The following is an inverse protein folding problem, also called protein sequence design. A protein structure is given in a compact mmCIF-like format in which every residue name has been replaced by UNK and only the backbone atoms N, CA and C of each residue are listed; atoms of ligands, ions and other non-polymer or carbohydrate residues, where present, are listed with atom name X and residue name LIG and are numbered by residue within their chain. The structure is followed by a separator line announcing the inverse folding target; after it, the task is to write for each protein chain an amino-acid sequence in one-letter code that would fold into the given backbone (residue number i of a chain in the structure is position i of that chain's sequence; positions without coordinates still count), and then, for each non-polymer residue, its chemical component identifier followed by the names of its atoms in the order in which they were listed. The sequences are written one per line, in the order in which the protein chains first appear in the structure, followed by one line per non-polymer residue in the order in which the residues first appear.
data_IF_819465735927
#
_entry.id   IF_819465735927
#
_cell.length_a   1.000
_cell.length_b   1.000
_cell.length_c   1.000
_cell.angle_alpha   90.00
_cell.angle_beta   90.00
_cell.angle_gamma   90.00
#
_symmetry.space_group_name_H-M   'P 1'
#
loop_
_entity.id
_entity.type
_entity.pdbx_description
1 polymer ?
#
# COMPACT_ATOMS: atom_id res chain seq x y z
N UNK A 1 -46.61 -43.36 -32.61
CA UNK A 1 -46.84 -42.71 -31.21
C UNK A 1 -45.74 -41.70 -31.06
N UNK A 2 -46.90 -40.16 -31.07
CA UNK A 2 -46.29 -38.95 -30.90
C UNK A 2 -45.72 -39.10 -29.65
N UNK A 3 -44.30 -38.19 -29.06
CA UNK A 3 -43.51 -37.85 -27.81
C UNK A 3 -44.86 -36.67 -27.56
N UNK A 4 -45.36 -36.56 -26.22
CA UNK A 4 -46.07 -36.00 -25.48
C UNK A 4 -44.56 -34.69 -24.96
N UNK A 5 -45.16 -33.55 -25.26
CA UNK A 5 -44.46 -32.39 -24.15
C UNK A 5 -44.39 -32.71 -22.97
N UNK A 6 -43.01 -32.76 -22.49
CA UNK A 6 -42.65 -33.01 -21.10
C UNK A 6 -43.28 -31.97 -19.88
N UNK A 7 -43.39 -30.71 -20.88
CA UNK A 7 -44.33 -29.94 -19.81
C UNK A 7 -45.23 -28.74 -20.61
N UNK A 8 -45.77 -28.54 -19.98
CA UNK A 8 -47.40 -28.04 -21.07
C UNK A 8 -47.50 -26.24 -20.74
N UNK A 9 -46.21 -25.93 -19.71
CA UNK A 9 -46.91 -24.93 -19.94
C UNK A 9 -45.26 -24.06 -19.84
N UNK A 10 -44.80 -22.56 -20.00
CA UNK A 10 -43.73 -21.90 -19.85
C UNK A 10 -43.44 -22.29 -18.23
N UNK A 11 -44.36 -22.07 -17.23
CA UNK A 11 -43.99 -22.08 -15.50
C UNK A 11 -44.03 -22.99 -15.57
N UNK A 12 -44.15 -24.34 -15.77
CA UNK A 12 -44.00 -25.48 -15.33
C UNK A 12 -42.10 -25.80 -16.22
N UNK A 13 -42.33 -25.08 -17.25
CA UNK A 13 -40.61 -25.19 -17.33
C UNK A 13 -39.49 -24.49 -16.59
N UNK A 14 -39.91 -23.72 -16.74
CA UNK A 14 -39.72 -22.50 -15.41
C UNK A 14 -39.12 -23.41 -14.18
N UNK A 15 -40.36 -23.86 -13.91
CA UNK A 15 -40.21 -24.26 -11.68
C UNK A 15 -39.69 -25.86 -12.02
N UNK A 16 -39.47 -26.17 -13.37
CA UNK A 16 -38.31 -27.56 -13.51
C UNK A 16 -37.40 -27.04 -13.44
N UNK A 17 -36.89 -26.52 -13.75
CA UNK A 17 -35.59 -25.58 -14.21
C UNK A 17 -35.12 -25.21 -12.85
N UNK A 18 -35.58 -24.05 -12.21
CA UNK A 18 -35.77 -23.68 -10.79
C UNK A 18 -34.99 -25.05 -9.61
N UNK A 19 -36.29 -26.21 -9.72
CA UNK A 19 -36.12 -27.30 -9.18
C UNK A 19 -34.82 -28.43 -9.03
N UNK A 20 -34.38 -28.13 -10.34
CA UNK A 20 -33.14 -29.08 -11.10
C UNK A 20 -31.95 -28.04 -10.50
N UNK A 21 -32.05 -27.07 -10.89
CA UNK A 21 -30.80 -26.20 -10.45
C UNK A 21 -30.49 -26.40 -8.77
N UNK A 22 -31.72 -26.19 -7.87
CA UNK A 22 -31.73 -26.55 -6.54
C UNK A 22 -30.65 -27.52 -6.10
N UNK A 23 -31.33 -28.33 -6.63
CA UNK A 23 -30.68 -30.00 -6.57
C UNK A 23 -29.26 -29.72 -7.39
N UNK A 24 -29.13 -29.49 -8.22
CA UNK A 24 -27.69 -29.59 -8.51
C UNK A 24 -26.53 -28.48 -8.18
N UNK A 25 -27.36 -27.31 -6.94
CA UNK A 25 -26.18 -26.97 -6.42
C UNK A 25 -26.12 -27.59 -4.90
N UNK A 26 -26.87 -28.49 -4.60
CA UNK A 26 -26.37 -29.59 -3.40
C UNK A 26 -25.17 -30.46 -3.64
N UNK A 27 -25.01 -31.25 -5.22
CA UNK A 27 -24.49 -31.81 -5.38
C UNK A 27 -23.03 -31.71 -5.33
N UNK A 28 -22.29 -32.74 -5.14
CA UNK A 28 -20.81 -32.41 -5.16
C UNK A 28 -19.87 -31.81 -5.92
N UNK A 29 -20.77 -32.26 -7.19
CA UNK A 29 -20.01 -31.52 -8.49
C UNK A 29 -20.59 -29.85 -8.74
N UNK A 30 -21.65 -29.82 -7.98
CA UNK A 30 -22.26 -28.23 -7.93
C UNK A 30 -21.36 -27.52 -6.78
N UNK A 31 -21.32 -28.20 -5.79
CA UNK A 31 -20.25 -27.61 -4.63
C UNK A 31 -18.69 -27.40 -5.61
N UNK A 32 -18.33 -27.88 -6.09
CA UNK A 32 -16.98 -28.21 -6.69
C UNK A 32 -17.35 -26.98 -7.96
N UNK A 33 -18.00 -27.04 -8.68
CA UNK A 33 -17.65 -25.84 -9.86
C UNK A 33 -18.18 -24.31 -9.30
N UNK A 34 -19.30 -24.15 -7.98
CA UNK A 34 -19.40 -22.60 -7.29
C UNK A 34 -17.85 -22.67 -6.56
N UNK A 35 -17.54 -23.35 -6.42
CA UNK A 35 -15.79 -23.38 -5.35
C UNK A 35 -14.96 -22.98 -6.70
N UNK A 36 -15.10 -23.30 -7.86
CA UNK A 36 -13.70 -23.27 -9.17
C UNK A 36 -14.51 -21.87 -9.66
N UNK A 37 -15.42 -21.58 -9.38
CA UNK A 37 -16.15 -20.37 -9.82
C UNK A 37 -15.79 -18.53 -9.33
N UNK A 38 -16.17 -18.97 -8.01
CA UNK A 38 -15.10 -18.56 -6.76
C UNK A 38 -14.46 -17.80 -6.76
N UNK A 39 -13.45 -19.14 -6.69
CA UNK A 39 -12.08 -18.99 -7.01
C UNK A 39 -11.58 -17.80 -8.06
N UNK A 40 -12.05 -18.22 -9.08
CA UNK A 40 -11.66 -17.47 -10.35
C UNK A 40 -11.99 -16.01 -10.24
N UNK A 41 -13.62 -16.06 -9.46
CA UNK A 41 -13.60 -14.52 -9.39
C UNK A 41 -13.32 -13.96 -8.46
N UNK A 42 -12.68 -14.98 -7.44
CA UNK A 42 -12.14 -14.03 -6.14
C UNK A 42 -10.10 -13.95 -6.74
N UNK A 43 -9.56 -14.64 -7.45
CA UNK A 43 -8.20 -14.32 -8.13
C UNK A 43 -8.69 -12.94 -9.29
N UNK A 44 -9.80 -12.52 -9.78
CA UNK A 44 -9.88 -11.86 -10.67
C UNK A 44 -10.43 -10.98 -10.19
N UNK A 45 -10.63 -10.43 -8.85
CA UNK A 45 -10.90 -8.96 -8.32
C UNK A 45 -10.06 -8.97 -7.48
N UNK A 46 -9.04 -9.77 -7.08
CA UNK A 46 -7.88 -9.64 -6.62
C UNK A 46 -6.62 -8.84 -7.41
N UNK A 47 -6.47 -9.48 -8.91
CA UNK A 47 -6.12 -8.86 -9.64
C UNK A 47 -6.35 -7.36 -10.20
N UNK A 48 -7.94 -7.32 -10.17
CA UNK A 48 -8.27 -5.42 -10.76
C UNK A 48 -8.76 -5.23 -9.28
N UNK A 49 -8.16 -5.62 -8.25
CA UNK A 49 -8.16 -4.83 -6.88
C UNK A 49 -6.53 -4.15 -6.58
N UNK A 50 -5.73 -4.92 -7.36
CA UNK A 50 -4.80 -4.52 -6.92
C UNK A 50 -3.45 -3.70 -7.83
N UNK A 51 -4.48 -3.24 -8.70
CA UNK A 51 -3.63 -1.54 -9.75
C UNK A 51 -3.79 -0.56 -9.14
N UNK A 52 -2.96 0.37 -8.98
CA UNK A 52 -2.65 1.38 -8.62
C UNK A 52 -2.35 2.27 -10.21
N UNK A 53 -3.70 3.24 -11.08
CA UNK A 53 -2.86 3.49 -11.64
C UNK A 53 -2.20 3.25 -13.39
N UNK A 54 -2.94 1.66 -13.71
CA UNK A 54 -2.14 0.72 -13.91
C UNK A 54 -0.94 0.17 -13.91
N UNK A 55 -0.29 0.43 -12.59
CA UNK A 55 0.67 -0.21 -12.14
C UNK A 55 0.06 -0.91 -11.20
N UNK A 56 0.76 -2.85 -11.27
CA UNK A 56 0.36 -3.23 -10.11
C UNK A 56 1.00 -3.42 -8.94
N UNK A 57 0.38 -2.97 -8.05
CA UNK A 57 0.89 -3.09 -6.97
C UNK A 57 0.54 -4.58 -6.12
N UNK A 58 1.83 -5.55 -5.72
CA UNK A 58 2.00 -6.38 -5.25
C UNK A 58 1.15 -6.42 -3.46
N UNK A 59 -0.05 -7.33 -3.24
CA UNK A 59 -0.72 -7.34 -1.86
C UNK A 59 0.21 -7.30 -0.79
N UNK A 60 1.10 -7.65 -0.33
CA UNK A 60 2.28 -8.08 0.52
C UNK A 60 2.50 -6.56 0.92
N UNK A 61 2.71 -5.55 -0.25
CA UNK A 61 3.36 -4.59 -0.19
C UNK A 61 2.63 -3.83 0.50
N UNK A 62 0.87 -3.67 -0.07
CA UNK A 62 -0.49 -2.94 0.58
C UNK A 62 -0.51 -3.47 1.59
N UNK A 63 -0.20 -4.46 2.18
CA UNK A 63 -0.55 -4.87 3.56
C UNK A 63 0.45 -4.22 4.52
N UNK A 64 1.77 -4.10 4.17
CA UNK A 64 3.00 -3.49 5.14
C UNK A 64 2.65 -2.48 4.76
N UNK A 65 2.42 -1.44 3.81
CA UNK A 65 2.11 0.32 4.26
C UNK A 65 1.03 0.57 5.02
N UNK A 66 0.42 -0.39 5.42
CA UNK A 66 -1.03 -0.35 6.13
C UNK A 66 -0.44 -0.36 8.01
N UNK A 67 0.54 -1.01 8.46
CA UNK A 67 1.41 -0.78 9.45
C UNK A 67 2.00 0.65 9.95
N UNK A 68 1.73 1.20 10.73
CA UNK A 68 2.34 2.14 11.53
C UNK A 68 3.68 2.29 11.88
N UNK A 69 4.91 2.33 10.92
CA UNK A 69 6.32 1.86 11.68
C UNK A 69 6.35 2.79 12.87
N UNK A 70 7.71 2.62 13.25
CA UNK A 70 8.22 3.05 14.81
C UNK A 70 9.36 4.26 13.95
N UNK A 71 9.26 5.38 14.68
CA UNK A 71 10.36 6.02 13.88
C UNK A 71 11.11 6.73 15.85
N UNK A 72 12.24 6.44 15.53
CA UNK A 72 12.57 7.20 17.03
C UNK A 72 12.52 8.43 17.05
N UNK A 73 11.75 9.21 18.08
CA UNK A 73 11.69 10.84 18.48
C UNK A 73 13.22 11.15 19.05
N UNK A 74 13.83 10.57 19.57
CA UNK A 74 15.46 10.90 19.97
C UNK A 74 16.60 11.37 18.77
N UNK A 75 16.00 10.62 17.69
CA UNK A 75 16.69 10.71 17.00
C UNK A 75 16.28 12.15 15.41
N UNK A 76 17.55 13.12 15.81
CA UNK A 76 17.29 14.40 15.34
C UNK A 76 18.24 14.71 13.83
N UNK A 77 19.58 13.95 14.02
CA UNK A 77 20.67 14.19 12.68
C UNK A 77 20.08 13.62 11.26
N UNK A 78 20.82 13.44 10.08
CA UNK A 78 20.83 13.09 8.94
C UNK A 78 21.53 12.03 8.95
N UNK A 79 20.82 10.91 8.56
CA UNK A 79 20.93 9.21 8.89
C UNK A 79 21.02 8.14 7.54
N UNK A 80 21.11 7.01 7.37
CA UNK A 80 21.40 5.90 6.53
C UNK A 80 19.83 6.41 5.82
N UNK A 81 19.58 6.31 4.49
CA UNK A 81 17.99 6.33 4.03
C UNK A 81 18.21 5.16 3.29
N UNK A 82 18.81 3.84 3.55
CA UNK A 82 18.73 2.40 2.98
C UNK A 82 18.52 2.24 1.56
N UNK A 83 19.02 3.48 0.68
CA UNK A 83 18.31 3.84 -1.01
C UNK A 83 17.09 3.78 -1.08
N UNK A 84 16.43 3.91 -0.31
CA UNK A 84 14.60 4.20 -0.57
C UNK A 84 14.32 5.31 -1.08
N UNK A 85 15.57 6.52 -1.28
CA UNK A 85 14.94 7.80 -1.90
C UNK A 85 15.58 8.11 -3.18
N UNK A 86 16.33 7.39 -3.89
CA UNK A 86 17.48 7.66 -4.97
C UNK A 86 16.96 6.73 -6.01
N UNK A 87 16.98 7.59 -6.93
CA UNK A 87 16.61 6.20 -8.05
C UNK A 87 17.98 5.34 -8.42
N UNK A 88 18.43 4.23 -8.93
CA UNK A 88 17.14 3.21 -8.41
C UNK A 88 16.22 2.43 -7.71
N UNK A 89 16.36 3.14 -6.21
CA UNK A 89 15.76 2.40 -5.63
C UNK A 89 16.39 1.19 -4.71
N UNK A 90 17.52 0.91 -5.37
CA UNK A 90 18.11 -0.52 -4.59
C UNK A 90 19.09 0.18 -3.07
N UNK A 91 18.27 -1.35 -2.46
CA UNK A 91 18.50 -1.41 -1.33
C UNK A 91 20.22 -1.32 -0.24
N UNK A 92 20.50 -0.49 0.17
CA UNK A 92 21.75 -0.25 0.52
C UNK A 92 21.57 -0.30 2.17
N UNK A 93 22.27 -1.53 2.73
CA UNK A 93 22.53 -2.13 3.80
C UNK A 93 23.60 -1.13 4.69
N UNK A 94 22.43 -0.40 5.55
CA UNK A 94 22.73 0.86 6.75
C UNK A 94 24.84 0.36 7.80
N UNK A 95 25.75 0.89 7.66
CA UNK A 95 26.61 0.73 8.81
C UNK A 95 26.19 0.76 9.56
N UNK A 96 26.44 -0.11 10.61
CA UNK A 96 25.93 -0.53 11.80
C UNK A 96 26.77 1.00 13.02
N UNK A 97 27.91 0.93 12.43
CA UNK A 97 28.66 2.46 12.73
C UNK A 97 28.64 3.78 12.90
N UNK A 98 27.39 3.70 12.16
CA UNK A 98 26.98 4.98 12.02
C UNK A 98 25.33 5.66 12.46
N UNK A 99 25.10 4.56 12.93
CA UNK A 99 23.49 4.79 13.61
C UNK A 99 24.09 5.19 15.11
N UNK A 100 23.92 6.39 15.33
CA UNK A 100 23.49 7.30 16.15
C UNK A 100 22.27 6.39 17.48
N UNK A 101 22.50 5.49 18.20
CA UNK A 101 21.90 4.69 19.19
C UNK A 101 21.64 5.67 20.46
N UNK A 102 20.95 5.73 21.38
CA UNK A 102 20.46 6.33 21.97
C UNK A 102 21.22 5.33 23.73
N UNK A 103 22.15 5.98 24.81
CA UNK A 103 21.98 5.47 25.74
C UNK A 103 21.46 4.39 26.23
N UNK A 104 20.10 4.70 26.32
CA UNK A 104 18.86 3.57 26.45
C UNK A 104 18.63 2.64 25.47
N UNK A 105 18.87 2.52 24.26
CA UNK A 105 18.77 1.68 23.15
C UNK A 105 18.39 0.52 23.40
N UNK A 106 18.59 -0.07 24.60
CA UNK A 106 18.45 -1.63 25.32
C UNK A 106 16.68 -1.77 25.64
N UNK A 107 16.06 -1.18 26.08
CA UNK A 107 14.92 -1.57 27.05
C UNK A 107 13.71 -0.97 26.40
N UNK A 108 13.30 -0.04 25.67
CA UNK A 108 12.33 1.01 25.00
C UNK A 108 12.29 -0.01 23.49
N UNK A 109 11.34 -0.01 23.21
CA UNK A 109 10.99 -0.46 21.49
C UNK A 109 11.04 1.07 20.54
N UNK A 110 11.20 1.79 21.10
CA UNK A 110 11.22 3.41 20.68
C UNK A 110 12.80 3.68 20.33
N UNK A 111 13.69 3.22 21.47
CA UNK A 111 15.00 3.33 21.33
C UNK A 111 15.93 1.97 19.93
N UNK A 112 15.06 1.00 20.01
CA UNK A 112 15.50 0.27 19.14
C UNK A 112 16.58 0.47 17.76
N UNK A 113 16.76 -0.19 17.23
CA UNK A 113 17.86 0.23 15.93
C UNK A 113 16.49 0.23 15.08
N UNK A 114 15.62 -0.66 14.73
CA UNK A 114 14.41 -0.48 14.03
C UNK A 114 14.03 0.70 13.84
N UNK A 115 13.66 1.18 14.92
CA UNK A 115 12.98 3.14 15.26
C UNK A 115 13.94 3.76 14.91
N UNK A 116 15.07 3.84 15.05
CA UNK A 116 16.78 4.70 14.70
C UNK A 116 16.89 4.65 13.36
N UNK A 117 16.32 3.77 12.42
CA UNK A 117 16.33 3.60 10.90
C UNK A 117 14.77 4.67 10.66
N UNK A 118 14.14 3.79 11.28
CA UNK A 118 12.77 4.55 11.00
C UNK A 118 12.49 6.15 11.31
N UNK A 119 13.30 6.33 11.62
CA UNK A 119 12.94 8.35 12.04
C UNK A 119 14.43 8.52 11.05
N UNK A 120 15.46 8.02 10.55
CA UNK A 120 15.88 8.48 9.09
C UNK A 120 14.52 8.86 8.34
N UNK A 121 13.99 7.72 7.79
CA UNK A 121 12.90 7.99 6.68
C UNK A 121 11.60 8.44 7.07
N UNK A 122 11.47 8.95 8.07
CA UNK A 122 10.35 9.51 8.50
C UNK A 122 10.84 10.97 8.33
N UNK A 123 11.59 11.58 8.97
CA UNK A 123 12.08 12.95 8.78
C UNK A 123 11.95 13.06 7.01
N UNK A 124 12.89 12.23 6.38
CA UNK A 124 13.29 12.19 4.71
C UNK A 124 11.61 12.16 4.32
N UNK A 125 10.63 11.57 4.55
CA UNK A 125 9.31 11.38 4.14
C UNK A 125 8.59 13.47 4.18
N UNK A 126 8.93 13.82 5.24
CA UNK A 126 8.35 14.75 5.82
C UNK A 126 8.66 15.86 5.00
N UNK A 127 10.14 16.32 4.96
CA UNK A 127 11.19 17.15 3.90
C UNK A 127 10.21 16.71 2.41
N UNK A 128 10.49 15.74 1.82
CA UNK A 128 9.96 15.04 0.37
C UNK A 128 8.58 15.62 0.19
N UNK A 129 7.98 15.72 1.13
CA UNK A 129 6.27 16.06 1.26
C UNK A 129 6.22 17.29 1.04
N UNK A 130 7.04 17.97 1.85
CA UNK A 130 6.75 19.37 2.00
C UNK A 130 7.47 19.77 0.30
N UNK A 131 8.42 19.35 -0.11
CA UNK A 131 8.73 19.97 -1.34
C UNK A 131 8.05 19.32 -2.32
N UNK A 132 7.62 18.31 -2.63
CA UNK A 132 6.74 17.73 -3.30
C UNK A 132 5.35 18.77 -3.40
N UNK A 133 4.38 18.69 -1.88
CA UNK A 133 3.63 19.73 -1.99
C UNK A 133 3.30 21.17 -2.40
N UNK A 134 4.64 21.65 -2.31
CA UNK A 134 4.85 23.00 -3.10
C UNK A 134 5.24 22.52 -4.79
N UNK A 135 5.80 21.27 -5.32
CA UNK A 135 6.03 22.06 -6.66
C UNK A 135 4.47 21.28 -7.17
N UNK A 136 3.59 20.56 -6.46
CA UNK A 136 2.42 20.61 -7.06
C UNK A 136 1.37 21.12 -6.60
N UNK A 137 1.60 22.17 -6.28
CA UNK A 137 1.08 23.43 -6.26
C UNK A 137 1.77 24.41 -6.86
N UNK A 138 2.54 24.41 -7.31
CA UNK A 138 3.06 25.38 -8.51
C UNK A 138 2.00 26.14 -9.65
N UNK A 139 1.92 27.24 -9.69
CA UNK A 139 0.85 27.51 -11.13
C UNK A 139 2.12 27.15 -12.35
N UNK A 140 1.09 26.44 -13.23
CA UNK A 140 1.73 26.13 -14.35
C UNK A 140 2.57 25.00 -14.55
N UNK A 141 2.34 24.34 -13.32
CA UNK A 141 3.01 22.70 -13.36
C UNK A 141 2.20 21.92 -14.54
N UNK A 142 2.66 21.33 -15.50
CA UNK A 142 1.74 20.19 -16.04
C UNK A 142 1.11 19.18 -15.40
N UNK A 143 0.32 18.82 -15.37
CA UNK A 143 -0.23 17.63 -14.51
C UNK A 143 0.18 16.31 -15.07
N UNK A 144 -0.07 16.18 -16.39
CA UNK A 144 0.18 15.61 -17.29
C UNK A 144 1.84 14.76 -17.28
N UNK A 145 2.73 15.80 -17.06
CA UNK A 145 4.23 15.58 -16.85
C UNK A 145 4.65 15.06 -15.19
N UNK A 146 3.92 15.55 -14.72
CA UNK A 146 3.67 15.13 -13.10
C UNK A 146 3.24 13.68 -12.92
N UNK A 147 2.19 13.56 -13.69
CA UNK A 147 1.31 12.26 -13.75
C UNK A 147 2.65 10.94 -14.15
N UNK A 148 3.18 11.76 -15.05
CA UNK A 148 4.10 10.61 -15.99
C UNK A 148 5.05 10.16 -14.56
N UNK A 149 5.86 11.31 -14.20
CA UNK A 149 6.63 11.54 -13.19
C UNK A 149 6.34 10.44 -11.91
N UNK A 150 5.36 10.50 -11.59
CA UNK A 150 4.85 9.68 -10.22
C UNK A 150 4.76 8.49 -10.76
N UNK A 151 4.36 8.38 -11.93
CA UNK A 151 3.90 7.01 -12.36
C UNK A 151 5.25 5.97 -12.24
N UNK A 152 6.03 6.50 -13.23
CA UNK A 152 7.55 6.32 -13.37
C UNK A 152 8.43 5.49 -11.93
N UNK A 153 8.07 7.02 -10.98
CA UNK A 153 8.56 6.67 -9.51
C UNK A 153 7.76 5.54 -8.58
N UNK A 154 7.17 5.25 -8.98
CA UNK A 154 6.12 4.16 -8.16
C UNK A 154 5.77 2.94 -8.80
N UNK A 155 6.02 3.09 -10.08
CA UNK A 155 7.01 1.64 -10.81
C UNK A 155 8.08 1.51 -10.31
N UNK A 156 9.37 2.39 -10.54
CA UNK A 156 10.26 1.90 -9.97
C UNK A 156 10.62 1.44 -8.58
N UNK A 157 9.77 1.81 -7.45
CA UNK A 157 10.19 1.68 -6.28
C UNK A 157 9.53 0.67 -6.15
N UNK A 158 7.78 0.17 -6.36
CA UNK A 158 7.61 -1.56 -6.86
C UNK A 158 8.33 -1.96 -7.05
N UNK A 159 9.05 -1.95 -8.02
CA UNK A 159 9.70 -3.14 -9.03
C UNK A 159 11.40 -3.09 -7.66
N UNK A 160 11.83 -1.98 -7.32
CA UNK A 160 12.63 -2.39 -6.52
C UNK A 160 12.67 -2.71 -5.23
N UNK A 161 11.04 -2.33 -4.20
CA UNK A 161 10.82 -3.03 -3.55
C UNK A 161 10.49 -4.83 -3.71
N UNK A 162 10.12 -5.12 -4.80
CA UNK A 162 9.61 -6.42 -5.02
C UNK A 162 10.69 -7.35 -5.52
N UNK A 163 12.40 -6.40 -5.41
CA UNK A 163 12.98 -7.13 -5.82
C UNK A 163 13.70 -7.38 -4.45
N UNK A 164 13.72 -6.49 -3.53
CA UNK A 164 13.92 -6.97 -2.12
C UNK A 164 13.38 -7.60 -1.26
N UNK A 165 11.99 -7.55 -1.73
CA UNK A 165 11.07 -8.71 -0.99
C UNK A 165 11.67 -10.11 -1.58
N UNK A 166 12.18 -10.39 -2.09
CA UNK A 166 13.20 -11.90 -2.56
C UNK A 166 14.00 -11.80 -1.90
N UNK A 167 14.89 -10.95 -1.54
CA UNK A 167 16.38 -11.30 -0.34
C UNK A 167 15.57 -11.11 0.96
N UNK A 168 15.47 -12.38 1.58
CA UNK A 168 15.23 -12.55 2.89
C UNK A 168 16.19 -12.60 3.68
N UNK A 169 16.81 -11.42 4.17
CA UNK A 169 17.56 -11.25 5.75
C UNK A 169 17.43 -10.01 6.44
N UNK A 170 18.27 -10.41 7.55
CA UNK A 170 17.71 -9.33 8.51
C UNK A 170 16.91 -8.23 8.53
N UNK A 171 17.92 -6.85 8.35
CA UNK A 171 17.19 -5.57 8.50
C UNK A 171 16.29 -5.53 7.13
N UNK A 172 16.32 -6.27 6.25
CA UNK A 172 15.03 -5.78 5.10
C UNK A 172 14.11 -5.53 5.48
N UNK A 173 13.82 -6.20 6.55
CA UNK A 173 12.19 -5.94 7.28
C UNK A 173 11.63 -4.34 7.25
N UNK A 174 13.06 -3.76 7.94
CA UNK A 174 12.57 -2.44 7.97
C UNK A 174 12.74 -1.34 6.78
N UNK A 175 13.45 -2.10 5.93
CA UNK A 175 13.53 -1.36 4.66
C UNK A 175 12.08 -1.43 4.04
N UNK A 176 12.01 -2.71 4.20
CA UNK A 176 10.39 -3.54 3.23
C UNK A 176 9.32 -2.55 3.95
N UNK A 177 8.62 -2.30 5.05
CA UNK A 177 7.81 -1.54 5.87
C UNK A 177 7.75 -0.06 5.45
N UNK A 178 9.38 0.91 5.39
CA UNK A 178 9.27 1.52 5.15
C UNK A 178 9.07 2.32 3.37
N UNK A 179 9.80 1.07 2.84
CA UNK A 179 9.45 1.20 1.47
C UNK A 179 7.59 0.82 0.89
N UNK A 180 7.44 -0.19 1.32
CA UNK A 180 5.92 0.00 1.34
C UNK A 180 5.22 1.25 1.89
N UNK A 181 4.98 1.87 3.01
CA UNK A 181 4.64 3.26 3.25
C UNK A 181 5.00 4.24 2.74
N UNK A 182 6.36 4.00 2.14
CA UNK A 182 6.41 6.10 1.12
C UNK A 182 5.57 5.55 -0.17
N UNK A 183 5.73 4.42 -0.90
CA UNK A 183 4.94 4.05 -1.99
C UNK A 183 3.85 3.97 -2.07
N UNK A 184 3.51 3.93 -1.01
CA UNK A 184 1.52 3.80 -0.70
C UNK A 184 1.11 5.67 -0.45
N UNK A 185 1.83 5.96 0.38
CA UNK A 185 1.42 7.51 0.37
C UNK A 185 1.25 8.13 -0.68
N UNK A 186 2.81 7.88 -1.56
CA UNK A 186 2.99 9.25 -2.78
C UNK A 186 1.67 8.70 -3.78
N UNK A 187 1.25 7.20 -3.95
CA UNK A 187 0.12 6.83 -4.35
C UNK A 187 -1.22 8.00 -3.91
N UNK A 188 -1.34 7.65 -3.29
CA UNK A 188 -2.60 8.11 -2.46
C UNK A 188 -2.89 9.71 -2.30
N UNK A 189 -1.60 10.43 -2.05
CA UNK A 189 -1.46 11.96 -2.15
C UNK A 189 -1.82 12.23 -3.83
N UNK A 190 -1.01 11.49 -4.34
CA UNK A 190 -1.85 11.60 -6.23
C UNK A 190 -2.69 11.65 -6.74
N UNK A 191 -3.22 10.29 -5.99
CA UNK A 191 -4.98 10.80 -5.90
C UNK A 191 -5.31 11.58 -5.53
N UNK A 192 -5.26 12.26 -4.53
CA UNK A 192 -5.92 13.16 -3.52
C UNK A 192 -5.68 14.27 -4.64
N UNK A 193 -4.94 14.69 -5.20
CA UNK A 193 -4.44 15.64 -5.93
C UNK A 193 -5.06 15.60 -7.34
N UNK A 194 -5.06 14.49 -7.87
CA UNK A 194 -5.97 14.09 -9.48
C UNK A 194 -7.22 14.41 -9.15
N UNK A 195 -7.98 13.57 -8.04
CA UNK A 195 -9.25 13.84 -8.07
C UNK A 195 -10.11 14.72 -7.59
N UNK A 196 -9.39 15.35 -6.92
CA UNK A 196 -9.84 16.61 -6.13
C UNK A 196 -9.40 18.22 -6.86
N UNK A 197 -8.07 17.68 -7.65
CA UNK A 197 -7.35 19.51 -8.22
C UNK A 197 -6.88 19.92 -7.01
N UNK A 198 -5.92 20.93 -7.35
CA UNK A 198 -5.04 21.77 -6.46
C UNK A 198 -5.64 22.17 -5.77
N UNK A 199 -6.74 22.88 -5.54
CA UNK A 199 -7.59 23.57 -4.46
C UNK A 199 -7.73 22.90 -3.22
N UNK A 200 -8.57 21.05 -3.46
CA UNK A 200 -9.21 20.24 -2.68
C UNK A 200 -7.71 19.73 -1.94
N UNK A 201 -6.34 19.47 -2.52
CA UNK A 201 -4.89 18.97 -2.16
C UNK A 201 -4.90 20.33 -1.33
N UNK A 202 -4.91 21.15 -1.66
CA UNK A 202 -4.44 22.36 -0.53
C UNK A 202 -5.64 22.32 0.69
N UNK A 203 -6.76 22.13 0.61
CA UNK A 203 -7.30 22.07 1.58
C UNK A 203 -7.29 20.66 2.31
N UNK A 204 -6.89 19.51 1.59
CA UNK A 204 -6.58 18.35 2.75
C UNK A 204 -5.49 18.84 3.57
N UNK A 205 -4.25 18.93 2.97
CA UNK A 205 -3.07 19.63 3.48
C UNK A 205 -3.91 20.71 5.06
N UNK A 206 -4.25 21.60 4.84
CA UNK A 206 -4.85 22.53 5.90
C UNK A 206 -5.35 21.76 6.68
N UNK A 207 -6.56 20.69 6.21
CA UNK A 207 -7.35 19.50 7.16
C UNK A 207 -6.27 18.82 8.07
N UNK A 208 -4.79 18.99 7.74
CA UNK A 208 -4.24 17.25 8.45
C UNK A 208 -4.29 16.32 7.47
N UNK A 209 -5.26 16.05 6.40
CA UNK A 209 -5.77 14.56 5.97
C UNK A 209 -4.69 14.21 4.93
N UNK A 210 -3.68 15.06 4.40
CA UNK A 210 -2.82 14.12 3.28
C UNK A 210 -1.99 13.04 3.82
N UNK A 211 -1.34 11.94 3.14
CA UNK A 211 -1.11 10.58 3.68
C UNK A 211 0.01 10.71 4.55
N UNK A 212 0.89 11.41 4.58
CA UNK A 212 1.91 11.90 5.46
C UNK A 212 1.54 12.15 6.43
N UNK A 213 0.77 13.57 6.66
CA UNK A 213 0.11 13.98 7.94
C UNK A 213 -0.87 12.96 8.94
N UNK A 214 -1.32 11.97 8.24
CA UNK A 214 -1.74 11.26 8.74
C UNK A 214 -1.23 10.55 9.52
N UNK A 215 0.04 9.68 8.69
CA UNK A 215 1.19 9.45 9.02
C UNK A 215 1.95 9.31 10.55
N UNK A 216 1.98 10.88 10.33
CA UNK A 216 2.54 11.83 11.66
C UNK A 216 1.65 11.20 12.87
N UNK A 217 0.62 11.13 12.50
CA UNK A 217 -0.57 12.01 13.87
C UNK A 217 -0.42 10.23 14.27
N UNK A 218 -0.84 9.20 13.64
CA UNK A 218 -0.64 7.91 13.88
C UNK A 218 0.66 7.12 14.54
N UNK A 219 1.72 7.90 13.96
CA UNK A 219 3.30 7.21 14.41
C UNK A 219 3.00 8.03 15.89
N UNK A 220 2.98 9.19 16.07
CA UNK A 220 2.59 9.93 17.25
C UNK A 220 1.73 9.60 18.71
N UNK A 221 0.31 9.01 17.89
CA UNK A 221 -0.30 8.42 18.53
C UNK A 221 0.10 6.91 19.23
N UNK A 222 0.41 6.10 18.02
CA UNK A 222 1.61 5.02 18.95
C UNK A 222 2.66 5.05 20.19
N UNK A 223 3.45 6.12 19.78
CA UNK A 223 4.50 6.30 20.77
C UNK A 223 3.88 7.26 22.39
N UNK A 224 2.66 7.51 22.62
CA UNK A 224 1.77 7.72 23.47
C UNK A 224 1.41 6.95 23.95
N UNK A 225 0.97 5.96 23.17
CA UNK A 225 0.04 4.49 23.86
C UNK A 225 1.31 3.59 24.54
N UNK A 226 2.48 3.83 23.82
CA UNK A 226 3.50 2.69 24.35
C UNK A 226 4.49 3.58 25.38
N UNK A 227 4.65 4.68 25.41
CA UNK A 227 5.00 5.31 26.92
C UNK A 227 4.77 5.74 27.85
N UNK A 228 3.47 5.91 27.44
CA UNK A 228 2.55 6.11 28.91
C UNK A 228 2.35 5.15 30.05
#
# INVERSE_FOLDING_TARGET
MGRRAKYLTSDAKRAAKSAQAKVYRTTAKGIASRKKESHTQYVKRKADSSMWRAISIPPELRARAKHVPRASFAVHDAGPLMGLWTSPYDFVEPDEASLTCPEDSGTSLWGSRAAVLGAYQYSKIIETAWSRFDLWTEEGCSLDVLEAEVKNEVAARVEAWARLAKQSDGMTGVALDWGAKIIWMLAEEWDIRCDGGIEKYREERKSSRLPWQQMMKQTMGLFNQESG
#
